data_IF_031411593597
#
_entry.id   IF_031411593597
#
_cell.length_a   1.000
_cell.length_b   1.000
_cell.length_c   1.000
_cell.angle_alpha   90.00
_cell.angle_beta   90.00
_cell.angle_gamma   90.00
#
_symmetry.space_group_name_H-M   'P 1'
#
loop_
_entity.id
_entity.type
_entity.pdbx_description
1 polymer ?
#
# COMPACT_ATOMS: atom_id res chain seq x y z
N UNK A 1 11.02 42.10 -18.27
CA UNK A 1 9.67 41.23 -17.97
C UNK A 1 9.86 40.30 -18.16
N UNK A 2 9.57 39.53 -16.72
CA UNK A 2 9.97 38.79 -16.22
C UNK A 2 8.96 37.33 -16.44
N UNK A 3 8.84 36.33 -17.06
CA UNK A 3 7.43 35.21 -17.35
C UNK A 3 7.43 34.22 -15.47
N UNK A 4 6.69 34.60 -15.49
CA UNK A 4 5.79 34.19 -14.29
C UNK A 4 5.55 32.46 -14.42
N UNK A 5 6.65 31.59 -14.53
CA UNK A 5 5.48 30.12 -14.95
C UNK A 5 4.61 29.73 -13.82
N UNK A 6 3.08 30.37 -13.95
CA UNK A 6 2.22 29.46 -13.56
C UNK A 6 2.21 28.05 -13.52
N UNK A 7 2.83 27.18 -12.76
CA UNK A 7 3.21 26.07 -12.90
C UNK A 7 3.55 25.35 -11.20
N UNK A 8 2.62 25.64 -10.46
CA UNK A 8 2.76 25.21 -9.41
C UNK A 8 2.44 23.47 -9.85
N UNK A 9 3.05 22.98 -10.08
CA UNK A 9 3.11 21.35 -11.10
C UNK A 9 2.98 20.90 -8.89
N UNK A 10 1.89 20.45 -8.56
CA UNK A 10 1.84 19.46 -7.65
C UNK A 10 3.06 18.81 -7.86
N UNK A 11 3.69 18.45 -7.17
CA UNK A 11 4.83 17.28 -7.52
C UNK A 11 4.01 16.18 -6.95
N UNK A 12 3.36 15.11 -7.97
CA UNK A 12 2.32 13.79 -7.16
C UNK A 12 3.38 13.70 -6.99
N UNK A 13 3.11 13.51 -5.21
CA UNK A 13 4.30 12.90 -4.41
C UNK A 13 3.99 11.21 -5.24
N UNK A 14 4.94 10.96 -6.25
CA UNK A 14 5.02 9.71 -6.79
C UNK A 14 4.89 8.71 -6.17
N UNK A 15 4.28 8.05 -5.35
CA UNK A 15 4.59 6.86 -4.26
C UNK A 15 5.41 5.76 -5.19
N UNK A 16 6.82 5.52 -4.50
CA UNK A 16 7.85 5.06 -4.99
C UNK A 16 7.07 3.41 -4.48
N UNK A 17 6.17 2.73 -5.10
CA UNK A 17 5.54 1.63 -4.80
C UNK A 17 6.34 0.39 -4.86
N UNK A 18 7.17 0.32 -5.39
CA UNK A 18 8.51 -1.03 -5.94
C UNK A 18 9.27 -0.84 -4.22
N UNK A 19 9.60 0.54 -3.69
CA UNK A 19 10.56 0.46 -2.02
C UNK A 19 9.08 -0.14 -1.40
N UNK A 20 7.98 0.58 -1.45
CA UNK A 20 7.15 0.15 -0.36
C UNK A 20 7.43 -1.45 -0.31
N UNK A 21 6.40 -1.57 -1.84
CA UNK A 21 6.17 -3.33 -1.91
C UNK A 21 7.49 -3.98 -1.44
N UNK A 22 9.09 -3.65 -1.49
CA UNK A 22 10.21 -4.35 -0.93
C UNK A 22 9.98 -4.31 0.64
N UNK A 23 9.38 -3.19 1.35
CA UNK A 23 9.53 -3.07 2.34
C UNK A 23 8.48 -4.06 2.64
N UNK A 24 7.54 -4.12 2.28
CA UNK A 24 6.16 -4.64 2.59
C UNK A 24 7.21 -6.33 3.14
N UNK A 25 7.42 -7.12 2.49
CA UNK A 25 8.24 -8.03 2.04
C UNK A 25 9.11 -8.09 3.05
N UNK A 26 9.55 -7.10 3.47
CA UNK A 26 10.94 -7.36 4.56
C UNK A 26 9.75 -8.23 5.55
N UNK A 27 8.46 -7.17 5.97
CA UNK A 27 7.93 -7.81 7.35
C UNK A 27 7.23 -9.23 7.02
N UNK A 28 6.79 -9.61 5.66
CA UNK A 28 6.63 -10.55 5.38
C UNK A 28 7.45 -11.81 5.54
N UNK A 29 8.80 -11.84 5.02
CA UNK A 29 9.67 -12.59 5.16
C UNK A 29 9.88 -13.06 6.44
N UNK A 30 9.76 -12.05 7.85
CA UNK A 30 9.61 -12.62 9.30
C UNK A 30 8.05 -13.83 9.45
N UNK A 31 7.36 -13.84 8.37
CA UNK A 31 6.19 -15.18 8.63
C UNK A 31 6.32 -15.55 7.43
N UNK A 32 7.49 -16.35 7.06
CA UNK A 32 7.65 -17.34 5.90
C UNK A 32 6.83 -16.78 4.64
N UNK A 33 6.37 -15.66 4.20
CA UNK A 33 5.82 -15.33 2.96
C UNK A 33 6.37 -14.54 2.24
N UNK A 34 5.57 -13.96 0.73
CA UNK A 34 6.55 -13.16 -0.01
C UNK A 34 4.58 -12.60 -0.57
N UNK A 35 4.86 -11.14 -0.92
CA UNK A 35 4.03 -10.50 -1.46
C UNK A 35 4.67 -10.62 -3.30
N UNK A 36 3.86 -11.33 -4.66
CA UNK A 36 4.54 -11.48 -5.64
C UNK A 36 3.88 -10.66 -6.40
N UNK A 37 4.07 -9.22 -6.52
CA UNK A 37 3.50 -8.19 -7.57
C UNK A 37 3.28 -8.77 -8.52
N UNK A 38 1.62 -8.35 -9.45
CA UNK A 38 1.54 -8.91 -10.98
C UNK A 38 1.17 -7.51 -11.89
N UNK A 39 0.09 -6.33 -11.04
CA UNK A 39 0.42 -5.27 -12.14
C UNK A 39 0.19 -4.00 -10.70
N UNK A 40 0.44 -2.95 -10.74
CA UNK A 40 0.23 -1.74 -10.43
C UNK A 40 -1.16 -0.85 -11.20
N UNK A 41 -1.93 -0.35 -10.50
CA UNK A 41 -2.75 0.77 -11.00
C UNK A 41 -2.67 1.98 -9.89
N UNK A 42 -2.75 3.05 -10.18
CA UNK A 42 -2.56 4.12 -10.48
C UNK A 42 -4.37 4.45 -9.66
N UNK A 43 -4.87 4.86 -8.22
CA UNK A 43 -6.39 5.20 -8.01
C UNK A 43 -6.72 6.07 -7.57
N UNK A 44 -5.47 7.24 -8.36
CA UNK A 44 -6.13 8.61 -8.06
C UNK A 44 -4.52 9.32 -7.76
N UNK A 45 -4.85 10.55 -7.94
CA UNK A 45 -3.46 11.52 -7.11
C UNK A 45 -2.59 11.17 -5.73
N UNK A 46 -3.25 10.55 -4.94
CA UNK A 46 -3.07 10.31 -3.76
C UNK A 46 -2.89 9.00 -3.25
N UNK A 47 -2.97 7.96 -4.47
CA UNK A 47 -2.90 6.26 -4.00
C UNK A 47 -2.47 5.48 -5.17
N UNK A 48 -2.02 4.59 -5.19
CA UNK A 48 -1.84 3.43 -5.80
C UNK A 48 -2.26 1.95 -5.07
N UNK A 49 -2.68 0.80 -6.18
CA UNK A 49 -2.98 -0.56 -5.64
C UNK A 49 -2.28 -1.19 -6.63
N UNK A 50 -1.28 -1.90 -6.14
CA UNK A 50 -0.77 -3.20 -6.77
C UNK A 50 -1.71 -4.49 -6.13
N UNK A 51 -1.84 -5.32 -7.22
CA UNK A 51 -2.12 -6.90 -7.27
C UNK A 51 -1.02 -7.35 -7.48
N UNK A 52 -1.79 -8.75 -6.43
CA UNK A 52 -0.40 -9.73 -6.77
C UNK A 52 -1.00 -10.77 -6.02
N UNK A 53 -0.35 -11.49 -5.70
CA UNK A 53 -0.78 -13.01 -4.57
C UNK A 53 0.47 -13.13 -3.19
N UNK A 54 -0.24 -13.73 -2.39
CA UNK A 54 0.25 -14.24 -1.07
C UNK A 54 0.24 -15.44 -1.08
N UNK A 55 0.91 -16.48 -1.12
CA UNK A 55 0.78 -17.95 -0.85
C UNK A 55 0.20 -17.97 -1.93
N UNK A 56 0.08 -17.84 -3.09
CA UNK A 56 -0.68 -18.27 -4.18
C UNK A 56 -2.43 -17.68 -3.97
N UNK A 57 -2.83 -17.18 -2.95
CA UNK A 57 -4.00 -15.86 -2.67
C UNK A 57 -3.66 -14.81 -3.29
N UNK A 58 -5.02 -14.57 -4.26
CA UNK A 58 -4.65 -13.07 -4.70
C UNK A 58 -5.52 -12.15 -4.10
N UNK A 59 -4.60 -11.03 -4.25
CA UNK A 59 -4.70 -10.28 -2.84
C UNK A 59 -4.23 -8.64 -3.52
N UNK A 60 -4.92 -7.58 -2.71
CA UNK A 60 -4.62 -6.20 -3.03
C UNK A 60 -3.88 -5.35 -2.56
N UNK A 61 -2.68 -4.74 -2.60
CA UNK A 61 -2.06 -3.62 -1.55
C UNK A 61 -2.23 -2.60 -2.12
N UNK A 62 -3.11 -2.00 -0.85
CA UNK A 62 -3.56 0.11 -1.32
C UNK A 62 -2.06 0.59 -0.78
N UNK A 63 -1.87 1.48 -1.43
CA UNK A 63 -1.00 2.54 -0.43
C UNK A 63 -1.86 3.70 -1.08
N UNK A 64 -2.37 4.46 0.13
CA UNK A 64 -3.05 5.83 -0.23
C UNK A 64 -2.39 7.08 0.78
N UNK A 65 -2.45 8.40 0.31
CA UNK A 65 -2.56 9.08 1.58
C UNK A 65 -3.57 10.20 1.38
N UNK A 66 -3.90 10.12 2.85
CA UNK A 66 -5.23 10.87 2.77
C UNK A 66 -4.57 12.74 2.62
N UNK A 67 -5.17 13.49 1.76
CA UNK A 67 -4.92 14.76 1.33
C UNK A 67 -5.61 15.62 2.86
N UNK A 68 -6.58 15.43 3.89
CA UNK A 68 -7.22 16.06 4.63
C UNK A 68 -6.22 16.08 5.36
N UNK A 69 -5.32 15.08 6.42
CA UNK A 69 -4.44 15.04 7.30
C UNK A 69 -2.78 14.78 6.91
N UNK A 70 -2.41 14.63 5.90
CA UNK A 70 -1.45 14.36 5.31
C UNK A 70 -1.10 13.05 5.75
N UNK A 71 -1.81 11.87 6.21
CA UNK A 71 -1.46 10.53 6.75
C UNK A 71 -1.55 9.45 5.86
N UNK A 72 -0.61 8.63 5.64
CA UNK A 72 -0.27 7.82 4.58
C UNK A 72 -0.82 6.11 5.46
N UNK A 73 -1.60 5.27 4.60
CA UNK A 73 -2.36 4.21 4.82
C UNK A 73 -1.50 3.15 4.07
N UNK A 74 -1.36 1.98 4.60
CA UNK A 74 -1.34 0.86 3.81
C UNK A 74 -2.98 -0.27 4.04
N UNK A 75 -3.33 -0.80 2.71
CA UNK A 75 -4.52 -2.18 3.34
C UNK A 75 -3.85 -2.93 2.52
N UNK A 76 -4.28 -4.04 2.76
CA UNK A 76 -4.31 -6.00 2.39
C UNK A 76 -5.96 -6.04 2.37
N UNK A 77 -6.56 -6.26 0.51
CA UNK A 77 -7.51 -6.77 0.83
C UNK A 77 -7.49 -8.27 0.07
N UNK A 78 -8.39 -9.36 0.61
CA UNK A 78 -8.16 -10.50 -0.63
C UNK A 78 -9.36 -10.10 -1.48
N UNK A 79 -8.95 -10.61 -2.99
CA UNK A 79 -9.10 -10.05 -3.83
C UNK A 79 -10.95 -11.12 -4.05
N UNK A 80 -10.59 -12.12 -3.74
CA UNK A 80 -11.52 -13.48 -3.34
C UNK A 80 -13.02 -12.87 -2.63
N UNK A 81 -12.64 -12.22 -1.37
CA UNK A 81 -14.00 -12.28 -0.77
C UNK A 81 -14.64 -10.83 -0.69
N UNK A 82 -13.59 -9.75 -1.55
CA UNK A 82 -13.24 -8.27 -1.30
C UNK A 82 -13.49 -7.72 0.33
N UNK A 83 -12.85 -8.30 1.27
CA UNK A 83 -12.86 -7.82 2.51
C UNK A 83 -11.55 -7.58 2.74
N UNK A 84 -11.30 -6.29 3.83
CA UNK A 84 -10.38 -5.95 3.91
C UNK A 84 -9.75 -6.76 5.57
N UNK A 85 -8.67 -6.96 5.27
CA UNK A 85 -7.73 -8.02 6.13
C UNK A 85 -7.23 -7.66 7.30
N UNK A 86 -7.10 -6.17 7.71
CA UNK A 86 -7.10 -5.68 8.91
C UNK A 86 -7.42 -4.18 9.20
N UNK A 87 -7.53 -3.85 9.85
CA UNK A 87 -8.14 -2.19 10.44
C UNK A 87 -7.38 -1.24 9.62
N UNK A 88 -7.30 -0.31 9.15
CA UNK A 88 -6.77 0.68 8.15
C UNK A 88 -6.09 1.69 9.52
N UNK A 89 -4.81 1.38 9.27
CA UNK A 89 -4.20 2.56 10.17
C UNK A 89 -3.50 3.19 9.65
N UNK A 90 -3.24 4.68 10.01
CA UNK A 90 -3.36 6.05 9.40
C UNK A 90 -2.08 6.23 10.02
N UNK A 91 -0.64 6.63 9.58
CA UNK A 91 0.39 6.89 10.10
C UNK A 91 0.90 8.30 9.37
N UNK A 92 1.61 8.88 9.99
CA UNK A 92 2.21 10.18 9.35
C UNK A 92 3.27 9.64 7.98
N UNK A 93 3.61 8.60 8.11
CA UNK A 93 4.88 8.23 6.85
C UNK A 93 4.07 6.71 6.00
N UNK A 94 4.56 6.35 5.13
CA UNK A 94 4.31 5.02 4.77
C UNK A 94 5.10 3.78 5.32
N UNK A 95 6.48 4.07 5.78
CA UNK A 95 7.39 3.03 6.81
C UNK A 95 6.58 2.90 8.12
N UNK A 96 6.03 3.90 8.31
CA UNK A 96 5.51 3.98 9.77
C UNK A 96 4.00 2.91 9.86
N UNK A 97 3.39 3.45 8.88
CA UNK A 97 1.96 2.74 8.23
C UNK A 97 2.45 0.82 7.86
N UNK A 98 3.56 0.77 6.99
CA UNK A 98 3.87 -0.53 7.39
C UNK A 98 4.48 -1.01 8.33
N UNK A 99 5.09 -0.53 9.24
CA UNK A 99 5.54 -1.06 10.59
C UNK A 99 4.70 -1.66 11.55
N UNK A 100 4.02 -0.77 11.60
CA UNK A 100 2.23 -0.68 12.52
C UNK A 100 1.51 -1.82 12.01
N UNK A 101 1.73 -2.72 10.57
CA UNK A 101 0.43 -2.84 10.06
C UNK A 101 0.83 -4.53 10.99
N UNK A 102 -0.65 -4.82 11.24
CA UNK A 102 -0.48 -6.20 11.61
C UNK A 102 -0.66 -7.51 11.03
N UNK A 103 0.85 -7.72 10.12
CA UNK A 103 1.28 -8.49 8.65
C UNK A 103 0.71 -10.07 9.17
N UNK A 104 1.18 -10.48 10.43
CA UNK A 104 0.84 -11.98 11.22
C UNK A 104 -0.50 -11.86 10.91
N UNK A 105 -0.98 -10.87 11.19
CA UNK A 105 -2.85 -11.59 11.66
C UNK A 105 -3.54 -11.77 10.31
N UNK A 106 -3.10 -10.27 10.24
CA UNK A 106 -3.59 -10.48 8.05
C UNK A 106 -3.24 -11.26 6.96
N UNK A 107 -2.13 -11.91 7.80
CA UNK A 107 -1.71 -13.12 6.55
C UNK A 107 -2.08 -14.39 7.20
N UNK A 108 -2.83 -14.61 8.63
CA UNK A 108 -3.39 -15.86 8.87
C UNK A 108 -4.80 -15.66 8.44
N UNK A 109 -5.26 -14.89 8.61
CA UNK A 109 -6.46 -14.40 7.94
C UNK A 109 -7.16 -14.88 6.43
N UNK A 110 -5.86 -14.49 5.39
CA UNK A 110 -6.24 -15.15 4.42
C UNK A 110 -5.94 -15.88 4.13
N UNK A 111 -5.29 -16.93 5.26
CA UNK A 111 -5.64 -18.52 5.01
C UNK A 111 -6.40 -19.29 5.33
N UNK A 112 -7.28 -18.33 6.02
CA UNK A 112 -8.33 -18.81 7.37
C UNK A 112 -9.66 -19.19 6.39
N UNK A 113 -9.64 -18.03 5.34
CA UNK A 113 -10.81 -17.60 4.00
C UNK A 113 -10.90 -18.86 2.76
#
# INVERSE_FOLDING_TARGET
MGIVPYGGRMELQQVNTAALVELVNQHLANNGVEFVSASEMPVGPFGTSVFGTIKGYPVRLDFVINPANDRRAVHLFDIRTKDLLAERLMAPTFDEAIDDYPWAATIAALVLT
#
